data_IF_474138813617
#
_entry.id   IF_474138813617
#
_cell.length_a   1.000
_cell.length_b   1.000
_cell.length_c   1.000
_cell.angle_alpha   90.00
_cell.angle_beta   90.00
_cell.angle_gamma   90.00
#
_symmetry.space_group_name_H-M   'P 1'
#
loop_
_entity.id
_entity.type
_entity.pdbx_description
1 polymer ?
#
# COMPACT_ATOMS: atom_id res chain seq x y z
N UNK A 1 -10.80 27.78 -6.88
CA UNK A 1 -11.48 27.18 -5.01
C UNK A 1 -10.83 28.79 -4.21
N UNK A 2 -12.21 28.96 -3.18
CA UNK A 2 -11.91 30.55 -2.53
C UNK A 2 -12.65 29.92 -1.09
N UNK A 3 -11.80 29.19 -0.60
CA UNK A 3 -12.45 29.59 0.78
C UNK A 3 -11.30 28.04 1.54
N UNK A 4 -10.69 28.51 2.50
CA UNK A 4 -8.81 27.73 3.04
C UNK A 4 -10.03 27.26 4.21
N UNK A 5 -10.67 27.89 4.71
CA UNK A 5 -11.44 27.45 5.90
C UNK A 5 -12.89 27.66 6.35
N UNK A 6 -13.64 26.88 6.99
CA UNK A 6 -14.93 26.95 7.14
C UNK A 6 -15.22 26.56 8.59
N UNK A 7 -16.23 27.54 9.04
CA UNK A 7 -16.69 27.76 10.40
C UNK A 7 -17.40 26.45 10.57
N UNK A 8 -18.13 26.11 11.97
CA UNK A 8 -18.66 24.60 12.53
C UNK A 8 -19.85 24.70 11.76
N UNK A 9 -20.71 25.91 11.42
CA UNK A 9 -22.10 25.42 10.49
C UNK A 9 -21.38 25.03 8.91
N UNK A 10 -20.68 26.00 8.13
CA UNK A 10 -19.90 25.22 7.33
C UNK A 10 -19.42 23.79 7.16
N UNK A 11 -18.91 23.58 8.07
CA UNK A 11 -18.40 21.99 8.26
C UNK A 11 -19.36 21.21 8.50
N UNK A 12 -20.38 21.21 9.38
CA UNK A 12 -21.33 20.58 9.52
C UNK A 12 -22.46 20.08 8.62
N UNK A 13 -22.25 21.18 7.16
CA UNK A 13 -22.73 21.19 6.30
C UNK A 13 -22.01 20.39 4.66
N UNK A 14 -20.71 20.37 5.01
CA UNK A 14 -19.50 19.88 3.77
C UNK A 14 -19.66 18.61 4.62
N UNK A 15 -19.24 18.16 6.12
CA UNK A 15 -19.58 16.81 6.41
C UNK A 15 -20.45 15.96 6.20
N UNK A 16 -21.77 16.49 6.49
CA UNK A 16 -22.80 15.50 5.53
C UNK A 16 -23.51 15.34 4.28
N UNK A 17 -22.26 15.77 3.33
CA UNK A 17 -22.29 15.72 1.75
C UNK A 17 -21.21 14.44 1.71
N UNK A 18 -20.46 14.38 2.46
CA UNK A 18 -19.32 13.36 2.58
C UNK A 18 -20.14 11.78 2.23
N UNK A 19 -20.74 11.23 3.01
CA UNK A 19 -21.36 10.16 3.25
C UNK A 19 -22.23 9.75 4.20
N UNK A 20 -23.22 8.97 4.58
CA UNK A 20 -24.36 8.89 5.43
C UNK A 20 -23.28 7.89 6.45
N UNK A 21 -22.15 7.19 6.58
CA UNK A 21 -21.72 6.69 7.53
C UNK A 21 -20.40 6.97 7.73
N UNK A 22 -19.85 7.52 9.17
CA UNK A 22 -18.41 7.64 9.84
C UNK A 22 -17.79 6.84 10.20
N UNK A 23 -16.67 6.56 10.41
CA UNK A 23 -15.90 5.83 11.31
C UNK A 23 -15.49 6.97 12.85
N UNK A 24 -15.65 6.35 13.34
CA UNK A 24 -14.90 7.62 14.68
C UNK A 24 -13.44 7.04 15.30
N UNK A 25 -12.39 7.64 15.28
CA UNK A 25 -11.18 7.49 15.35
C UNK A 25 -10.79 8.35 16.54
N UNK A 26 -10.60 7.51 17.77
CA UNK A 26 -10.00 7.83 18.82
C UNK A 26 -8.67 8.11 18.96
N UNK A 27 -8.06 9.58 19.16
CA UNK A 27 -6.73 9.77 18.96
C UNK A 27 -6.22 9.60 20.54
N UNK A 28 -4.90 9.29 20.34
CA UNK A 28 -4.00 8.85 21.64
C UNK A 28 -4.65 10.38 22.76
N UNK A 29 -4.29 10.74 23.86
CA UNK A 29 -5.01 11.20 24.76
C UNK A 29 -4.07 12.50 24.67
N UNK A 30 -2.98 12.83 24.17
CA UNK A 30 -2.03 13.89 23.76
C UNK A 30 -2.34 14.76 22.61
N UNK A 31 -3.36 14.43 22.06
CA UNK A 31 -3.59 14.95 20.48
C UNK A 31 -5.17 15.61 20.37
N UNK A 32 -5.51 16.67 19.82
CA UNK A 32 -6.44 17.54 19.97
C UNK A 32 -6.75 17.32 18.41
N UNK A 33 -7.92 16.99 17.95
CA UNK A 33 -9.57 16.82 19.20
C UNK A 33 -9.06 15.31 19.64
N UNK A 34 -10.35 14.96 20.23
CA UNK A 34 -10.49 14.04 20.86
C UNK A 34 -10.50 12.63 19.82
N UNK A 35 -11.20 13.02 18.95
CA UNK A 35 -11.76 11.66 18.25
C UNK A 35 -11.39 12.54 16.43
N UNK A 36 -11.33 12.22 15.48
CA UNK A 36 -11.70 12.36 14.15
C UNK A 36 -12.35 11.32 13.36
N UNK A 37 -13.63 12.27 12.76
CA UNK A 37 -14.56 11.89 11.98
C UNK A 37 -14.08 11.17 10.11
N UNK A 38 -14.19 10.25 9.91
CA UNK A 38 -14.15 9.71 8.37
C UNK A 38 -14.80 9.47 7.86
N UNK A 39 -15.30 9.64 6.81
CA UNK A 39 -16.50 9.64 5.73
C UNK A 39 -16.39 8.30 5.19
N UNK A 40 -17.18 7.05 5.39
CA UNK A 40 -17.04 5.77 4.58
C UNK A 40 -17.71 5.98 3.32
N UNK A 41 -17.44 5.16 2.24
CA UNK A 41 -17.87 5.25 1.44
C UNK A 41 -19.12 4.13 1.47
N UNK A 42 -19.74 4.29 0.53
CA UNK A 42 -21.47 3.52 0.57
C UNK A 42 -20.80 1.93 0.32
N UNK A 43 -21.42 1.06 1.15
CA UNK A 43 -21.33 -0.43 1.20
C UNK A 43 -21.48 -1.14 -0.10
N UNK A 44 -20.99 -1.89 -0.41
CA UNK A 44 -20.79 -2.47 -1.65
C UNK A 44 -21.58 -3.75 -1.06
N UNK A 45 -23.24 -3.59 -1.93
CA UNK A 45 -24.08 -4.80 -0.93
C UNK A 45 -24.14 -5.86 -2.06
N UNK A 46 -23.53 -5.83 -3.34
CA UNK A 46 -23.79 -6.95 -3.91
C UNK A 46 -22.25 -7.43 -4.36
N UNK A 47 -21.71 -8.48 -4.82
CA UNK A 47 -20.70 -8.91 -5.36
C UNK A 47 -20.55 -8.36 -6.71
N UNK A 48 -18.66 -8.20 -6.05
CA UNK A 48 -18.53 -7.74 -7.62
C UNK A 48 -18.16 -8.80 -8.60
N UNK A 49 -19.01 -8.90 -9.75
CA UNK A 49 -18.54 -9.74 -10.26
C UNK A 49 -17.38 -10.21 -11.51
N UNK A 50 -16.61 -9.37 -11.09
CA UNK A 50 -15.01 -9.38 -11.44
C UNK A 50 -14.01 -8.17 -10.79
N UNK A 51 -13.40 -8.89 -9.64
CA UNK A 51 -12.61 -8.29 -9.34
C UNK A 51 -10.91 -7.84 -9.84
N UNK A 52 -10.85 -6.71 -10.99
CA UNK A 52 -9.30 -7.23 -11.89
C UNK A 52 -8.00 -6.70 -11.38
N UNK A 53 -8.51 -5.73 -10.12
CA UNK A 53 -7.23 -5.02 -9.49
C UNK A 53 -7.80 -4.31 -8.21
N UNK A 54 -7.07 -4.48 -7.04
CA UNK A 54 -7.31 -3.27 -6.23
C UNK A 54 -6.20 -2.73 -5.88
N UNK A 55 -5.79 -1.02 -5.32
CA UNK A 55 -5.08 -0.82 -5.44
C UNK A 55 -5.25 -0.15 -3.91
N UNK A 56 -4.51 -0.34 -3.03
CA UNK A 56 -4.38 -0.04 -1.68
C UNK A 56 -2.91 0.74 -1.30
N UNK A 57 -3.10 1.78 -0.59
CA UNK A 57 -2.19 2.75 0.43
C UNK A 57 -1.38 1.41 1.30
N UNK A 58 -0.35 1.42 1.24
CA UNK A 58 0.42 0.41 2.09
C UNK A 58 0.89 1.12 3.20
N UNK A 59 0.87 2.48 3.11
CA UNK A 59 1.36 2.82 4.03
C UNK A 59 0.74 3.14 5.24
N UNK A 60 0.28 2.67 6.37
CA UNK A 60 -0.32 2.83 7.61
C UNK A 60 -1.37 2.18 8.02
N UNK A 61 -1.65 0.77 7.06
CA UNK A 61 -2.47 0.15 6.85
C UNK A 61 -2.38 -1.55 7.76
N UNK A 62 -1.74 -1.69 8.97
CA UNK A 62 -1.54 -2.86 9.56
C UNK A 62 -0.24 -3.90 9.12
N UNK A 63 -0.30 -4.50 10.01
CA UNK A 63 1.01 -5.65 9.85
C UNK A 63 0.24 -6.79 9.09
N UNK A 64 -0.67 -6.84 8.64
CA UNK A 64 -0.78 -7.97 7.55
C UNK A 64 -1.05 -8.03 6.29
N UNK A 65 -0.29 -6.43 6.20
CA UNK A 65 -0.19 -6.29 4.50
C UNK A 65 1.27 -6.63 4.27
N UNK A 66 1.91 -6.90 5.20
CA UNK A 66 3.76 -6.76 5.05
C UNK A 66 4.15 -8.01 3.94
N UNK A 67 3.51 -9.07 4.32
CA UNK A 67 3.56 -10.19 3.74
C UNK A 67 3.36 -10.08 1.89
N UNK A 68 2.06 -9.54 2.16
CA UNK A 68 1.90 -9.25 0.76
C UNK A 68 2.83 -8.16 0.17
N UNK A 69 3.26 -7.15 0.75
CA UNK A 69 4.50 -6.22 0.01
C UNK A 69 5.55 -7.02 -0.38
N UNK A 70 5.91 -8.05 0.60
CA UNK A 70 7.13 -8.68 0.65
C UNK A 70 6.66 -9.71 -0.75
N UNK A 71 5.67 -10.43 -0.48
CA UNK A 71 5.52 -11.40 -1.62
C UNK A 71 5.62 -10.49 -3.33
N UNK A 72 5.12 -9.23 -3.22
CA UNK A 72 4.79 -8.62 -4.41
C UNK A 72 6.50 -7.94 -4.91
N UNK A 73 7.17 -7.79 -3.84
CA UNK A 73 8.74 -7.12 -3.84
C UNK A 73 9.47 -8.64 -4.68
N UNK A 74 9.52 -9.28 -3.48
CA UNK A 74 10.06 -11.09 -4.34
C UNK A 74 10.07 -11.24 -6.09
N UNK A 75 8.16 -11.13 -6.29
CA UNK A 75 7.66 -11.62 -7.56
C UNK A 75 8.15 -10.54 -9.12
N UNK A 76 8.49 -9.26 -8.59
CA UNK A 76 9.00 -8.42 -9.62
C UNK A 76 10.20 -8.83 -9.52
N UNK A 77 11.23 -9.54 -8.81
CA UNK A 77 12.55 -9.74 -8.82
C UNK A 77 12.74 -11.50 -9.61
N UNK A 78 11.36 -11.82 -9.47
CA UNK A 78 11.39 -13.52 -10.48
C UNK A 78 10.97 -12.68 -11.59
N UNK A 79 10.25 -12.28 -12.14
CA UNK A 79 9.81 -11.59 -13.00
C UNK A 79 10.64 -11.26 -13.68
N UNK A 80 11.52 -10.52 -13.47
CA UNK A 80 12.77 -9.45 -14.17
C UNK A 80 13.87 -10.55 -14.29
N UNK A 81 14.37 -11.80 -13.09
CA UNK A 81 15.18 -12.64 -13.45
C UNK A 81 14.98 -13.97 -14.37
N UNK A 82 13.54 -13.87 -14.79
CA UNK A 82 13.06 -15.38 -15.17
C UNK A 82 13.09 -16.77 -14.08
N UNK A 83 13.47 -16.51 -12.69
CA UNK A 83 13.46 -17.22 -11.77
C UNK A 83 12.20 -17.32 -10.81
N UNK A 84 11.17 -17.96 -12.07
CA UNK A 84 9.78 -18.16 -11.05
C UNK A 84 9.38 -19.20 -10.12
N UNK A 85 10.32 -20.12 -9.89
CA UNK A 85 10.43 -21.56 -9.12
C UNK A 85 10.82 -21.36 -8.02
N UNK A 86 10.76 -21.95 -6.89
CA UNK A 86 11.79 -22.24 -5.56
C UNK A 86 13.26 -22.74 -5.93
N UNK A 87 12.93 -23.33 -6.86
CA UNK A 87 14.10 -24.22 -7.57
C UNK A 87 15.22 -23.35 -8.09
N UNK A 88 14.33 -22.68 -8.95
CA UNK A 88 15.14 -21.43 -9.47
C UNK A 88 16.24 -20.56 -8.52
N UNK A 89 15.38 -20.22 -7.84
CA UNK A 89 15.27 -19.35 -7.15
C UNK A 89 14.23 -19.04 -5.30
N UNK A 90 15.23 -19.78 -4.09
CA UNK A 90 14.90 -20.24 -2.82
C UNK A 90 14.26 -18.33 -2.50
N UNK A 91 13.71 -17.21 -3.35
CA UNK A 91 13.17 -15.99 -2.78
C UNK A 91 14.27 -14.88 -2.22
N UNK A 92 13.46 -14.15 -1.15
CA UNK A 92 14.03 -12.75 -1.00
C UNK A 92 14.73 -13.49 0.39
N UNK A 93 15.79 -13.39 1.05
CA UNK A 93 16.93 -14.03 2.21
C UNK A 93 16.14 -13.44 3.86
N UNK A 94 15.89 -14.14 4.47
CA UNK A 94 14.60 -12.78 5.55
C UNK A 94 15.32 -12.42 6.67
N UNK A 95 17.07 -12.57 6.60
CA UNK A 95 17.86 -12.07 7.70
C UNK A 95 19.00 -11.10 6.69
N UNK A 96 18.93 -11.08 5.17
CA UNK A 96 19.70 -10.12 4.62
C UNK A 96 18.90 -9.02 4.13
N UNK A 97 17.48 -9.27 3.71
CA UNK A 97 16.62 -8.50 2.71
C UNK A 97 15.85 -7.62 3.84
N UNK A 98 15.08 -9.04 4.48
CA UNK A 98 13.79 -8.11 5.30
C UNK A 98 14.16 -6.86 5.75
N UNK A 99 15.22 -6.82 6.50
CA UNK A 99 16.02 -5.45 7.13
C UNK A 99 16.13 -4.14 6.27
N UNK A 100 15.65 -4.45 4.54
CA UNK A 100 16.61 -3.26 4.26
C UNK A 100 14.74 -3.16 2.98
N UNK A 101 13.81 -3.95 3.44
CA UNK A 101 12.38 -4.01 2.84
C UNK A 101 11.43 -3.87 3.57
N UNK A 102 11.65 -3.73 4.99
CA UNK A 102 10.40 -3.46 5.97
C UNK A 102 10.07 -2.41 6.47
N UNK A 103 9.69 -1.59 6.95
CA UNK A 103 9.73 -0.41 7.77
C UNK A 103 10.37 0.65 7.49
N UNK A 104 10.37 0.35 5.76
CA UNK A 104 11.16 1.79 5.22
C UNK A 104 10.00 2.17 4.23
N UNK A 105 10.33 3.09 3.20
CA UNK A 105 9.91 3.63 2.00
C UNK A 105 10.05 2.54 0.82
N UNK A 106 8.56 2.49 0.13
CA UNK A 106 8.50 1.61 -0.99
C UNK A 106 9.68 1.71 -1.96
N UNK A 107 9.91 2.84 -2.40
CA UNK A 107 10.97 2.97 -3.46
C UNK A 107 12.46 2.73 -2.28
N UNK A 108 13.03 2.89 -1.53
CA UNK A 108 13.94 2.33 -0.58
C UNK A 108 14.28 0.97 -1.24
N UNK A 109 12.71 0.59 -0.75
CA UNK A 109 12.75 -1.50 -0.81
C UNK A 109 13.39 -1.64 -2.22
N UNK A 110 12.57 -0.95 -3.18
CA UNK A 110 13.05 -1.06 -4.82
C UNK A 110 14.02 -0.89 -5.10
N UNK A 111 14.61 0.40 -4.44
CA UNK A 111 16.10 0.30 -4.78
C UNK A 111 17.54 -0.54 -4.57
N UNK A 112 17.48 -0.91 -3.25
CA UNK A 112 17.87 -1.95 -2.57
C UNK A 112 17.51 -3.44 -3.41
N UNK A 113 16.90 -3.76 -3.85
CA UNK A 113 16.14 -5.33 -4.84
C UNK A 113 16.90 -5.14 -6.26
N UNK A 114 17.16 -3.97 -6.65
CA UNK A 114 17.77 -3.40 -7.76
C UNK A 114 18.71 -3.53 -7.77
N UNK A 115 19.82 -3.15 -6.77
CA UNK A 115 21.36 -2.75 -6.63
C UNK A 115 21.65 -4.24 -6.33
N UNK A 116 20.85 -5.15 -5.38
CA UNK A 116 21.62 -6.30 -4.81
C UNK A 116 21.39 -7.51 -6.47
N UNK A 117 19.75 -7.24 -6.82
CA UNK A 117 19.76 -8.30 -7.98
C UNK A 117 19.71 -7.98 -9.17
N UNK A 118 19.97 -7.06 -9.61
CA UNK A 118 20.52 -6.29 -11.11
C UNK A 118 21.27 -7.64 -11.82
N UNK A 119 22.27 -8.21 -11.22
CA UNK A 119 22.95 -9.09 -12.39
C UNK A 119 22.59 -10.17 -12.72
N UNK A 120 21.26 -10.31 -12.27
CA UNK A 120 20.28 -11.79 -12.62
C UNK A 120 19.05 -11.20 -13.03
N UNK A 121 19.29 -10.04 -13.82
CA UNK A 121 17.77 -9.77 -14.42
C UNK A 121 18.57 -10.45 -16.07
N UNK A 122 17.11 -9.80 -16.79
CA UNK A 122 17.41 -10.53 -18.23
C UNK A 122 17.03 -9.79 -19.25
N UNK A 123 17.22 -8.71 -19.93
CA UNK A 123 16.77 -7.56 -20.61
C UNK A 123 15.86 -7.60 -21.23
N UNK A 124 15.46 -8.77 -21.86
CA UNK A 124 13.68 -8.88 -22.83
C UNK A 124 12.84 -9.26 -22.13
N UNK A 125 13.11 -9.86 -20.34
CA UNK A 125 12.23 -9.83 -19.58
C UNK A 125 11.77 -8.78 -18.27
N UNK A 126 12.89 -7.64 -18.59
CA UNK A 126 12.58 -6.50 -18.15
C UNK A 126 11.60 -6.03 -19.24
N UNK A 127 11.78 -5.61 -20.36
CA UNK A 127 11.34 -4.89 -21.64
C UNK A 127 9.90 -5.46 -22.10
N UNK A 128 9.35 -6.72 -21.50
CA UNK A 128 8.43 -7.63 -21.52
C UNK A 128 7.67 -7.07 -20.09
N UNK A 129 8.35 -6.84 -19.31
CA UNK A 129 7.61 -6.82 -17.87
C UNK A 129 6.66 -4.85 -17.46
N UNK A 130 6.84 -4.45 -18.45
CA UNK A 130 6.66 -2.71 -19.16
C UNK A 130 5.79 -2.75 -20.50
#
# INVERSE_FOLDING_TARGET
MKKKFANKKEAKQLLSKLGDEYAVVKNPGYIHPEYELYPLASKIKKPVETLAASVMDMDGTTTTTEALCIYSLEFIIRKLSGRMTAEQWKGLDPVKDYPHIIGNSTTKHVEYLIEKYQKTFKLDLIIKSF
#
